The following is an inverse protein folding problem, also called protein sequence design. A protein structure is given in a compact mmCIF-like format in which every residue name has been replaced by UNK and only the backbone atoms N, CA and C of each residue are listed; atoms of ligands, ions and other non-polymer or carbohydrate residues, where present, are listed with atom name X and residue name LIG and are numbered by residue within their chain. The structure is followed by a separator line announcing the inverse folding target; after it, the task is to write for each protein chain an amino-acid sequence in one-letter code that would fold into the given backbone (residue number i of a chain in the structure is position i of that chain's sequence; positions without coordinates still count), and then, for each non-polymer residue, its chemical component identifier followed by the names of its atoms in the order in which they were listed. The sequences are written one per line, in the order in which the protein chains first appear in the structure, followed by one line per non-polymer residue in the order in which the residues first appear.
data_IF_897584571943
#
_entry.id   IF_897584571943
#
_cell.length_a   1.000
_cell.length_b   1.000
_cell.length_c   1.000
_cell.angle_alpha   90.00
_cell.angle_beta   90.00
_cell.angle_gamma   90.00
#
_symmetry.space_group_name_H-M   'P 1'
#
loop_
_entity.id
_entity.type
_entity.pdbx_description
1 polymer ?
#
# COMPACT_ATOMS: atom_id res chain seq x y z
N UNK A 1 6.97 -18.61 11.04
CA UNK A 1 7.93 -18.53 9.67
C UNK A 1 7.16 -17.77 8.59
N UNK A 2 6.30 -18.16 7.94
CA UNK A 2 5.29 -17.35 6.64
C UNK A 2 3.86 -17.05 7.25
N UNK A 3 3.40 -18.08 7.26
CA UNK A 3 1.95 -18.13 8.28
C UNK A 3 1.68 -17.64 9.54
N UNK A 4 2.79 -17.53 9.99
CA UNK A 4 2.46 -16.61 11.39
C UNK A 4 2.74 -15.22 11.12
N UNK A 5 3.08 -14.80 10.12
CA UNK A 5 3.36 -13.47 10.14
C UNK A 5 1.87 -13.03 9.12
N UNK A 6 1.17 -13.76 8.37
CA UNK A 6 0.21 -13.90 7.66
C UNK A 6 -1.20 -13.71 8.94
N UNK A 7 -1.18 -14.38 9.47
CA UNK A 7 -2.14 -14.40 11.02
C UNK A 7 -1.96 -13.00 11.60
N UNK A 8 -0.98 -12.47 12.25
CA UNK A 8 -0.85 -11.29 12.66
C UNK A 8 -1.06 -10.11 11.97
N UNK A 9 -1.54 -10.58 10.79
CA UNK A 9 -2.50 -9.34 9.86
C UNK A 9 -3.85 -8.87 9.78
N UNK A 10 -4.11 -10.17 10.56
CA UNK A 10 -5.36 -10.56 10.69
C UNK A 10 -6.46 -9.26 11.73
N UNK A 11 -5.57 -8.68 12.70
CA UNK A 11 -6.15 -7.55 13.31
C UNK A 11 -6.19 -6.25 12.77
N UNK A 12 -5.13 -5.72 11.66
CA UNK A 12 -5.18 -4.95 10.91
C UNK A 12 -6.60 -4.88 9.62
N UNK A 13 -6.63 -5.91 8.94
CA UNK A 13 -7.44 -6.13 8.05
C UNK A 13 -8.70 -6.27 8.71
N UNK A 14 -9.03 -6.37 9.87
CA UNK A 14 -9.98 -6.15 10.50
C UNK A 14 -10.37 -4.61 10.69
N UNK A 15 -9.56 -3.61 11.34
CA UNK A 15 -9.28 -2.41 11.35
C UNK A 15 -9.68 -1.78 10.22
N UNK A 16 -9.31 -2.00 9.13
CA UNK A 16 -9.21 -1.61 7.61
C UNK A 16 -10.89 -1.81 7.26
N UNK A 17 -11.69 -2.81 7.87
CA UNK A 17 -13.10 -3.08 7.50
C UNK A 17 -12.78 -3.80 5.57
N UNK A 18 -11.22 -4.20 5.79
CA UNK A 18 -10.95 -5.03 4.67
C UNK A 18 -10.16 -6.13 4.75
N UNK A 19 -10.13 -6.75 3.63
CA UNK A 19 -9.84 -7.89 3.60
C UNK A 19 -9.39 -9.16 2.09
N UNK A 20 -7.77 -8.87 2.62
CA UNK A 20 -7.39 -9.09 1.44
C UNK A 20 -7.47 -10.47 0.26
N UNK A 21 -8.02 -10.19 -0.90
CA UNK A 21 -7.97 -11.52 -1.10
C UNK A 21 -6.73 -12.68 -1.35
N UNK A 22 -5.19 -12.01 -1.35
CA UNK A 22 -4.21 -12.38 -1.41
C UNK A 22 -3.87 -11.45 -0.12
N UNK A 23 -3.25 -12.39 1.06
CA UNK A 23 -2.77 -11.93 2.35
C UNK A 23 -1.14 -11.54 2.25
N UNK A 24 -0.81 -12.18 1.14
CA UNK A 24 1.00 -11.92 0.79
C UNK A 24 1.27 -10.75 -0.09
N UNK A 25 -0.18 -9.93 -0.62
CA UNK A 25 -0.16 -8.32 -1.00
C UNK A 25 0.23 -7.83 -0.08
N UNK A 26 -0.66 -7.63 0.96
CA UNK A 26 -0.75 -6.72 2.25
C UNK A 26 0.59 -6.97 2.98
N UNK A 27 1.02 -8.62 3.22
CA UNK A 27 2.55 -8.71 3.95
C UNK A 27 3.45 -7.83 2.97
N UNK A 28 3.49 -8.22 1.79
CA UNK A 28 4.53 -7.19 1.01
C UNK A 28 4.61 -5.75 1.26
N UNK A 29 3.05 -5.16 1.04
CA UNK A 29 2.84 -3.52 1.22
C UNK A 29 3.66 -3.15 2.41
N UNK A 30 3.41 -4.08 3.36
CA UNK A 30 4.13 -3.54 4.93
C UNK A 30 5.55 -4.24 5.40
N UNK A 31 6.06 -4.61 4.24
CA UNK A 31 7.65 -5.02 3.89
C UNK A 31 8.67 -3.60 3.53
N UNK A 32 9.42 -3.14 4.59
CA UNK A 32 10.13 -2.00 4.22
C UNK A 32 11.74 -3.20 4.02
N UNK A 33 11.86 -2.20 3.08
CA UNK A 33 13.60 -2.61 2.59
C UNK A 33 14.66 -3.03 3.60
N UNK A 34 14.89 -2.20 5.04
CA UNK A 34 15.19 -2.28 5.75
C UNK A 34 15.31 -3.91 6.67
N UNK A 35 13.98 -3.82 6.29
CA UNK A 35 13.16 -5.07 7.31
C UNK A 35 13.85 -6.38 6.62
N UNK A 36 13.61 -6.46 4.84
CA UNK A 36 14.09 -7.49 3.88
C UNK A 36 15.19 -7.28 3.60
N UNK A 37 16.42 -6.52 3.80
CA UNK A 37 17.48 -6.95 4.48
C UNK A 37 17.99 -7.49 4.65
N UNK A 38 17.38 -7.48 6.35
CA UNK A 38 17.86 -8.06 7.94
C UNK A 38 17.41 -9.67 7.93
N UNK A 39 16.86 -10.02 6.95
CA UNK A 39 16.38 -11.57 7.21
C UNK A 39 16.98 -12.47 5.92
N UNK A 40 17.57 -13.41 6.34
CA UNK A 40 18.20 -14.68 5.48
C UNK A 40 16.72 -14.99 4.45
N UNK A 41 15.95 -14.34 4.13
CA UNK A 41 15.14 -15.10 3.44
C UNK A 41 14.59 -13.76 2.56
N UNK A 42 14.38 -14.08 1.26
CA UNK A 42 14.13 -13.23 -0.01
C UNK A 42 12.89 -12.98 0.38
N UNK A 43 11.96 -12.18 0.34
CA UNK A 43 11.14 -11.26 0.64
C UNK A 43 11.07 -10.02 -0.23
N UNK A 44 10.21 -9.78 -0.73
CA UNK A 44 10.46 -8.97 -1.80
C UNK A 44 9.38 -7.35 -0.62
N UNK A 45 10.25 -6.44 -0.98
CA UNK A 45 10.30 -5.24 0.15
C UNK A 45 8.95 -4.53 -1.02
N UNK A 46 8.14 -3.08 -0.30
CA UNK A 46 7.35 -2.59 -0.68
C UNK A 46 7.90 -1.39 -1.36
N UNK A 47 9.04 -1.55 -2.02
CA UNK A 47 9.04 -0.21 -2.85
C UNK A 47 8.77 -0.07 -4.05
N UNK A 48 8.18 -0.91 -4.71
CA UNK A 48 7.44 -1.12 -6.25
C UNK A 48 5.96 -0.89 -6.00
N UNK A 49 5.57 -1.11 -4.68
CA UNK A 49 4.08 -0.72 -4.34
C UNK A 49 3.86 0.48 -4.01
N UNK A 50 4.73 0.90 -2.78
CA UNK A 50 5.10 2.83 -2.85
C UNK A 50 4.48 3.82 -4.29
N UNK A 51 5.48 3.10 -5.25
CA UNK A 51 5.72 3.58 -6.53
C UNK A 51 4.79 4.00 -7.08
N UNK A 52 4.04 2.75 -7.09
CA UNK A 52 2.67 2.01 -8.03
C UNK A 52 1.47 3.05 -6.70
N UNK A 53 1.81 3.16 -5.78
CA UNK A 53 0.56 3.65 -4.55
C UNK A 53 0.69 4.99 -4.72
N UNK A 54 1.69 5.68 -5.23
CA UNK A 54 1.53 7.43 -5.56
C UNK A 54 0.96 7.59 -6.88
N UNK A 55 1.58 6.75 -7.68
CA UNK A 55 0.58 7.23 -8.75
C UNK A 55 -0.94 7.27 -9.13
N UNK A 56 -1.65 6.02 -8.41
CA UNK A 56 -2.86 5.76 -8.10
C UNK A 56 -3.24 6.64 -7.57
N UNK A 57 -3.02 7.27 -5.96
CA UNK A 57 -3.51 8.15 -4.99
C UNK A 57 -3.26 9.54 -6.13
N UNK A 58 -2.14 9.95 -6.59
CA UNK A 58 -2.22 11.28 -7.48
C UNK A 58 -3.15 10.98 -8.48
N UNK A 59 -3.67 10.17 -9.33
CA UNK A 59 -5.16 10.71 -10.25
C UNK A 59 -6.63 10.55 -9.29
N UNK A 60 -6.54 9.29 -8.24
CA UNK A 60 -7.37 9.69 -7.74
C UNK A 60 -7.71 11.20 -6.82
N UNK A 61 -6.82 11.45 -6.78
CA UNK A 61 -6.79 12.68 -6.16
C UNK A 61 -6.97 13.91 -7.19
N UNK A 62 -6.36 13.87 -8.40
CA UNK A 62 -6.17 14.76 -9.51
C UNK A 62 -7.92 14.74 -10.00
N UNK A 63 -8.37 13.50 -10.14
CA UNK A 63 -9.75 13.57 -10.35
C UNK A 63 -10.56 14.21 -9.49
N UNK A 64 -10.27 14.01 -8.55
CA UNK A 64 -11.40 14.87 -7.56
C UNK A 64 -10.90 16.17 -7.44
N UNK A 65 -10.07 16.56 -7.63
CA UNK A 65 -9.84 17.90 -7.80
C UNK A 65 -10.43 18.83 -9.06
N UNK A 66 -9.99 18.11 -9.75
CA UNK A 66 -10.76 18.80 -11.41
C UNK A 66 -12.31 18.67 -11.60
N UNK A 67 -13.36 17.59 -10.78
CA UNK A 67 -14.78 17.35 -10.46
C UNK A 67 -15.30 18.67 -9.89
N UNK A 68 -14.43 18.84 -8.23
CA UNK A 68 -15.07 19.33 -7.47
C UNK A 68 -14.67 21.17 -7.75
N UNK A 69 -13.45 20.97 -8.21
CA UNK A 69 -12.69 22.99 -7.80
C UNK A 69 -12.73 23.02 -9.55
N UNK A 70 -14.13 23.04 -10.15
CA UNK A 70 -13.86 23.18 -12.11
C UNK A 70 -13.54 24.62 -12.30
N UNK A 71 -13.73 25.63 -11.49
CA UNK A 71 -12.98 27.64 -11.73
C UNK A 71 -11.78 27.35 -11.30
N UNK A 72 -10.98 26.65 -10.18
CA UNK A 72 -9.33 26.63 -9.82
C UNK A 72 -8.44 26.55 -11.26
N UNK A 73 -7.66 27.19 -11.37
CA UNK A 73 -6.77 27.25 -12.61
C UNK A 73 -5.77 26.13 -12.01
N UNK A 74 -5.10 25.39 -12.40
CA UNK A 74 -3.29 24.94 -12.06
C UNK A 74 -2.59 25.37 -11.29
N UNK A 75 -2.57 25.00 -10.03
CA UNK A 75 -1.44 25.86 -8.82
C UNK A 75 -2.00 26.15 -8.17
N UNK A 76 -3.32 26.54 -8.21
CA UNK A 76 -4.00 27.47 -7.26
C UNK A 76 -4.57 26.95 -5.73
#
# INVERSE_FOLDING_TARGET
MLEERINELIPLQKALNYFFNDPHLLNKALTHKSYANEIDIPVKNNERFEFLGDSVLDLIVSDYMIHEYVDLAEGA
#
